data_IF_983717532138
#
_entry.id   IF_983717532138
#
_cell.length_a   1.000
_cell.length_b   1.000
_cell.length_c   1.000
_cell.angle_alpha   90.00
_cell.angle_beta   90.00
_cell.angle_gamma   90.00
#
_symmetry.space_group_name_H-M   'P 1'
#
loop_
_entity.id
_entity.type
_entity.pdbx_description
1 polymer ?
#
# COMPACT_ATOMS: atom_id res chain seq x y z
N UNK A 1 -19.66 -38.25 16.65
CA UNK A 1 -19.79 -36.11 16.54
C UNK A 1 -21.03 -36.44 16.09
N UNK A 2 -22.24 -36.10 16.22
CA UNK A 2 -23.57 -36.28 15.57
C UNK A 2 -23.62 -35.09 14.48
N UNK A 3 -22.71 -34.08 14.53
CA UNK A 3 -22.68 -32.72 13.69
C UNK A 3 -21.58 -33.37 12.24
N UNK A 4 -21.06 -34.79 12.49
CA UNK A 4 -19.92 -35.21 11.33
C UNK A 4 -21.39 -35.11 10.32
N UNK A 5 -20.90 -34.62 8.74
CA UNK A 5 -22.18 -34.95 7.91
C UNK A 5 -20.67 -35.86 6.86
N UNK A 6 -22.07 -36.80 6.10
CA UNK A 6 -21.51 -37.74 5.19
C UNK A 6 -20.85 -37.55 4.07
N UNK A 7 -21.08 -36.28 3.64
CA UNK A 7 -20.41 -35.76 2.80
C UNK A 7 -20.81 -35.77 1.41
N UNK A 8 -22.22 -36.59 0.94
CA UNK A 8 -22.48 -36.63 0.22
C UNK A 8 -23.73 -35.81 -0.53
N UNK A 9 -23.46 -34.87 -1.53
CA UNK A 9 -24.17 -34.01 -1.72
C UNK A 9 -26.29 -34.39 -2.15
N UNK A 10 -26.83 -33.78 -1.56
CA UNK A 10 -28.33 -34.19 -2.03
C UNK A 10 -29.00 -33.91 -3.47
N UNK A 11 -29.66 -34.81 -4.15
CA UNK A 11 -29.73 -34.89 -6.26
C UNK A 11 -30.80 -33.98 -5.78
N UNK A 12 -30.59 -33.17 -6.97
CA UNK A 12 -31.67 -32.06 -7.26
C UNK A 12 -31.52 -30.32 -6.19
N UNK A 13 -30.63 -30.64 -5.35
CA UNK A 13 -29.84 -29.41 -4.83
C UNK A 13 -28.71 -28.76 -5.23
N UNK A 14 -27.55 -29.79 -5.58
CA UNK A 14 -26.40 -29.49 -6.16
C UNK A 14 -26.77 -29.34 -7.27
N UNK A 15 -25.58 -28.16 -8.00
CA UNK A 15 -25.94 -27.80 -9.43
C UNK A 15 -27.72 -28.13 -10.38
N UNK A 16 -28.68 -27.96 -10.02
CA UNK A 16 -30.13 -27.62 -9.83
C UNK A 16 -30.75 -26.16 -10.11
N UNK A 17 -30.88 -25.60 -11.05
CA UNK A 17 -31.06 -25.36 -12.35
C UNK A 17 -29.24 -25.84 -12.92
N UNK A 18 -29.28 -26.69 -14.05
CA UNK A 18 -28.09 -26.88 -14.35
C UNK A 18 -27.02 -25.47 -14.65
N UNK A 19 -26.06 -25.65 -14.64
CA UNK A 19 -24.92 -23.77 -15.62
C UNK A 19 -25.83 -23.38 -16.69
N UNK A 20 -25.87 -24.25 -17.79
CA UNK A 20 -26.49 -23.66 -18.74
C UNK A 20 -27.66 -23.41 -19.03
N UNK A 21 -28.77 -23.63 -17.99
CA UNK A 21 -30.20 -23.25 -17.72
C UNK A 21 -30.62 -22.53 -17.01
N UNK A 22 -29.81 -21.12 -16.53
CA UNK A 22 -29.42 -20.18 -15.51
C UNK A 22 -31.36 -19.89 -15.40
N UNK A 23 -31.88 -19.51 -14.52
CA UNK A 23 -33.45 -19.27 -14.02
C UNK A 23 -33.22 -17.87 -14.13
N UNK A 24 -32.47 -16.92 -13.89
CA UNK A 24 -32.37 -15.80 -13.90
C UNK A 24 -31.29 -14.97 -15.23
N UNK A 25 -31.75 -14.40 -15.72
CA UNK A 25 -30.47 -13.87 -17.09
C UNK A 25 -29.33 -12.90 -15.91
N UNK A 26 -28.29 -12.87 -16.36
CA UNK A 26 -27.44 -12.31 -16.27
C UNK A 26 -27.06 -10.79 -16.60
N UNK A 27 -27.33 -9.81 -14.99
CA UNK A 27 -27.09 -8.72 -15.29
C UNK A 27 -25.85 -8.32 -14.60
N UNK A 28 -24.69 -7.66 -15.91
CA UNK A 28 -23.63 -6.65 -15.44
C UNK A 28 -23.42 -6.43 -13.96
N UNK A 29 -22.21 -6.23 -12.96
CA UNK A 29 -22.84 -5.26 -12.11
C UNK A 29 -22.11 -4.06 -12.51
N UNK A 30 -22.94 -2.77 -11.67
CA UNK A 30 -22.95 -1.72 -12.36
C UNK A 30 -21.61 -1.32 -11.09
N UNK A 31 -20.40 -0.81 -11.67
CA UNK A 31 -19.86 -0.50 -11.16
C UNK A 31 -19.73 1.29 -11.58
N UNK A 32 -18.96 2.20 -10.50
CA UNK A 32 -18.88 3.64 -10.86
C UNK A 32 -18.58 4.28 -12.04
N UNK A 33 -17.91 3.30 -12.38
CA UNK A 33 -17.29 3.12 -14.05
C UNK A 33 -18.00 2.92 -15.12
N UNK A 34 -18.60 2.42 -14.70
CA UNK A 34 -20.22 1.99 -15.74
C UNK A 34 -21.26 3.45 -16.11
N UNK A 35 -20.82 4.51 -15.34
CA UNK A 35 -22.39 5.78 -15.39
C UNK A 35 -21.99 6.25 -16.74
N UNK A 36 -22.90 6.85 -17.58
CA UNK A 36 -22.96 7.36 -19.23
C UNK A 36 -22.72 8.81 -18.89
N UNK A 37 -22.25 9.92 -17.70
CA UNK A 37 -22.82 11.33 -17.25
C UNK A 37 -21.51 11.29 -16.42
N UNK A 38 -20.30 12.55 -16.60
CA UNK A 38 -19.16 12.76 -15.49
C UNK A 38 -18.60 11.76 -15.48
N UNK A 39 -17.74 10.94 -16.46
CA UNK A 39 -17.53 9.92 -16.77
C UNK A 39 -16.30 9.85 -17.55
N UNK A 40 -15.44 10.92 -17.66
CA UNK A 40 -14.21 11.55 -18.56
C UNK A 40 -13.19 10.01 -18.27
N UNK A 41 -12.66 9.30 -19.09
CA UNK A 41 -11.45 8.56 -18.99
C UNK A 41 -10.13 9.14 -18.55
N UNK A 42 -9.43 10.14 -18.51
CA UNK A 42 -8.56 10.91 -18.01
C UNK A 42 -8.49 11.00 -16.38
N UNK A 43 -9.65 10.92 -15.79
CA UNK A 43 -9.71 11.07 -14.36
C UNK A 43 -9.78 9.27 -13.80
N UNK A 44 -9.81 8.59 -14.48
CA UNK A 44 -9.85 6.80 -14.34
C UNK A 44 -8.29 6.42 -15.03
N UNK A 45 -8.22 7.03 -15.75
CA UNK A 45 -6.70 6.41 -16.55
C UNK A 45 -5.48 6.73 -15.38
N UNK A 46 -5.66 5.46 -14.53
CA UNK A 46 -4.15 4.66 -13.53
C UNK A 46 -3.24 4.63 -14.24
N UNK A 47 -3.40 4.38 -15.50
CA UNK A 47 -2.29 3.63 -16.51
C UNK A 47 -1.27 4.62 -16.87
N UNK A 48 -1.79 6.21 -17.08
CA UNK A 48 -1.00 7.21 -17.09
C UNK A 48 -0.67 8.21 -16.25
N UNK A 49 -1.31 7.90 -15.01
CA UNK A 49 -1.63 8.45 -13.68
C UNK A 49 -0.39 8.18 -12.73
N UNK A 50 0.66 7.17 -12.90
CA UNK A 50 1.60 6.96 -12.35
C UNK A 50 2.12 6.99 -11.50
N UNK A 51 2.47 7.01 -10.02
CA UNK A 51 3.71 8.45 -9.73
C UNK A 51 5.42 7.70 -10.14
N UNK A 52 5.76 9.38 -10.13
CA UNK A 52 7.13 9.35 -10.84
C UNK A 52 8.31 8.89 -10.09
N UNK A 53 9.05 8.14 -10.14
CA UNK A 53 10.59 8.19 -9.86
C UNK A 53 11.25 9.63 -9.45
N UNK A 54 11.49 8.98 -7.86
CA UNK A 54 12.49 10.43 -7.49
C UNK A 54 13.20 10.12 -7.04
N UNK A 55 14.81 10.83 -7.59
CA UNK A 55 16.14 10.10 -7.53
C UNK A 55 16.83 11.25 -7.00
N UNK A 56 17.57 10.96 -5.70
CA UNK A 56 18.41 11.69 -4.76
C UNK A 56 19.60 11.88 -5.17
N UNK A 57 20.30 12.83 -5.57
CA UNK A 57 21.71 12.72 -6.00
C UNK A 57 22.57 13.47 -4.36
N UNK A 58 23.92 13.33 -4.02
CA UNK A 58 24.27 13.91 -3.10
C UNK A 58 24.33 15.09 -2.86
N UNK A 59 24.38 15.48 -4.27
CA UNK A 59 24.29 17.21 -4.17
C UNK A 59 22.87 17.82 -3.93
N UNK A 60 21.54 16.62 -4.01
CA UNK A 60 20.30 17.25 -3.98
C UNK A 60 20.16 17.21 -1.92
N UNK A 61 20.64 16.22 -1.65
CA UNK A 61 20.36 15.84 -0.33
C UNK A 61 21.37 16.89 0.31
N UNK A 62 22.47 17.12 0.12
CA UNK A 62 23.42 18.26 0.99
C UNK A 62 22.80 19.74 1.08
N UNK A 63 22.05 19.95 -0.40
CA UNK A 63 21.34 21.39 -0.64
C UNK A 63 19.79 21.22 0.48
N UNK A 64 19.37 20.31 0.25
CA UNK A 64 17.91 20.08 1.14
C UNK A 64 18.66 20.23 2.91
N UNK A 65 19.60 19.42 3.47
CA UNK A 65 20.15 19.75 4.34
C UNK A 65 20.38 21.39 4.56
N UNK A 66 21.15 21.77 3.91
CA UNK A 66 21.36 23.43 4.29
C UNK A 66 20.39 24.46 4.42
N UNK A 67 19.12 24.05 4.15
CA UNK A 67 18.09 24.45 3.96
C UNK A 67 17.49 24.86 2.71
N UNK A 68 17.61 24.70 1.83
CA UNK A 68 16.72 24.25 0.15
C UNK A 68 15.33 24.44 0.68
N UNK A 69 14.52 24.76 -0.27
CA UNK A 69 13.58 24.62 -0.36
C UNK A 69 12.91 23.36 -1.16
N UNK A 70 12.54 22.75 -0.41
CA UNK A 70 11.39 21.36 -0.90
C UNK A 70 10.58 21.78 -1.91
N UNK A 71 10.58 21.39 -3.28
CA UNK A 71 10.22 22.63 -4.32
C UNK A 71 8.91 21.93 -3.98
N UNK A 72 7.78 22.93 -3.64
CA UNK A 72 6.24 22.19 -3.08
C UNK A 72 5.61 21.30 -4.52
N UNK A 73 4.95 20.42 -4.52
CA UNK A 73 4.04 19.65 -5.18
C UNK A 73 3.27 20.34 -6.06
N UNK A 74 3.26 20.12 -7.46
CA UNK A 74 2.52 20.61 -8.53
C UNK A 74 1.10 20.92 -7.58
N UNK A 75 0.32 21.47 -8.20
CA UNK A 75 -1.28 21.88 -7.48
C UNK A 75 -1.42 20.61 -8.12
N UNK A 76 -2.96 20.60 -7.11
CA UNK A 76 -3.70 19.32 -7.94
C UNK A 76 -4.64 19.82 -9.44
N UNK A 77 -4.51 18.91 -10.19
CA UNK A 77 -5.18 19.83 -11.52
C UNK A 77 -6.74 19.79 -11.08
N UNK A 78 -7.16 21.10 -10.95
CA UNK A 78 -8.57 21.53 -10.77
C UNK A 78 -8.55 22.94 -9.53
N UNK A 79 -7.78 23.17 -9.49
CA UNK A 79 -7.57 25.00 -9.01
C UNK A 79 -7.34 25.82 -10.23
N UNK A 80 -7.94 27.06 -10.42
CA UNK A 80 -8.26 28.03 -11.05
C UNK A 80 -6.87 27.95 -12.25
N UNK A 81 -6.94 27.55 -13.79
CA UNK A 81 -6.02 27.97 -14.71
C UNK A 81 -5.22 29.67 -14.14
N UNK A 82 -4.31 29.34 -14.01
CA UNK A 82 -3.09 29.86 -14.30
C UNK A 82 -2.25 28.95 -15.08
N UNK A 83 -1.44 29.54 -16.17
CA UNK A 83 -0.55 28.53 -16.93
C UNK A 83 0.52 28.73 -16.27
N UNK A 84 1.01 27.42 -15.54
CA UNK A 84 2.32 27.36 -15.67
C UNK A 84 3.45 27.18 -16.59
N UNK A 85 3.43 28.53 -17.02
CA UNK A 85 4.55 29.27 -17.86
C UNK A 85 5.71 29.65 -16.70
N UNK A 86 6.42 28.23 -16.58
CA UNK A 86 7.47 28.69 -16.20
C UNK A 86 7.90 27.33 -15.55
N UNK A 87 8.16 26.70 -16.41
CA UNK A 87 9.13 25.72 -16.15
C UNK A 87 10.52 26.04 -15.71
N UNK A 88 10.33 26.68 -14.36
CA UNK A 88 11.63 26.94 -13.36
C UNK A 88 12.13 25.07 -13.43
N UNK A 89 13.04 24.79 -14.43
CA UNK A 89 14.25 24.08 -14.55
C UNK A 89 15.30 24.73 -13.66
N UNK A 90 14.89 24.06 -11.97
CA UNK A 90 15.83 24.33 -11.19
C UNK A 90 17.41 23.83 -11.51
N UNK A 91 17.92 25.66 -12.35
CA UNK A 91 19.57 25.07 -12.06
C UNK A 91 20.07 24.63 -10.88
N UNK A 92 20.77 23.57 -10.61
CA UNK A 92 20.99 23.40 -9.59
C UNK A 92 22.04 24.27 -8.68
N UNK A 93 21.75 24.62 -7.45
CA UNK A 93 22.64 25.93 -7.75
C UNK A 93 24.33 25.73 -7.57
N UNK A 94 24.51 26.39 -8.12
CA UNK A 94 25.96 26.51 -8.73
C UNK A 94 27.29 25.93 -7.55
N UNK A 95 26.74 26.05 -5.83
CA UNK A 95 27.66 25.11 -5.45
C UNK A 95 27.32 24.11 -4.53
N UNK A 96 28.26 23.16 -5.65
CA UNK A 96 28.99 22.43 -4.64
C UNK A 96 29.08 21.86 -3.77
N UNK A 97 28.18 21.54 -2.62
CA UNK A 97 28.42 21.35 -1.45
C UNK A 97 28.97 19.50 -1.43
N UNK A 98 29.89 19.98 -0.30
CA UNK A 98 30.35 18.19 0.01
C UNK A 98 29.25 17.94 0.98
N UNK A 99 28.84 16.99 0.66
CA UNK A 99 27.48 15.98 1.80
C UNK A 99 28.24 15.49 3.14
N UNK A 100 29.48 15.60 3.74
CA UNK A 100 30.36 14.99 4.78
C UNK A 100 30.44 16.21 5.55
N UNK A 101 30.68 17.13 4.78
CA UNK A 101 31.26 18.76 5.85
C UNK A 101 29.53 19.21 6.40
N UNK A 102 28.70 18.97 5.10
CA UNK A 102 27.41 19.84 5.31
C UNK A 102 26.54 18.61 6.80
N UNK A 103 26.68 17.42 6.78
CA UNK A 103 26.50 16.44 8.20
C UNK A 103 27.28 16.74 9.32
N UNK A 104 28.78 16.82 9.64
CA UNK A 104 29.39 17.00 10.16
C UNK A 104 28.60 18.34 10.83
N UNK A 105 28.10 19.97 10.28
CA UNK A 105 28.09 20.71 10.29
C UNK A 105 27.06 20.73 11.14
N UNK A 106 25.82 20.44 10.32
CA UNK A 106 24.92 20.43 11.18
C UNK A 106 23.70 19.49 12.42
N UNK A 107 24.71 18.37 12.32
CA UNK A 107 23.95 17.22 13.37
C UNK A 107 22.64 16.78 12.88
N UNK A 108 21.96 17.09 11.95
CA UNK A 108 20.71 17.08 11.22
C UNK A 108 20.54 15.46 11.31
N UNK A 109 21.34 14.49 11.16
CA UNK A 109 20.84 13.04 10.59
C UNK A 109 19.99 12.62 11.55
N UNK A 110 20.16 12.88 13.05
CA UNK A 110 19.13 12.13 14.38
C UNK A 110 19.60 13.61 15.32
N UNK A 111 18.26 14.34 15.93
CA UNK A 111 19.02 15.18 16.62
C UNK A 111 18.51 14.83 17.99
N UNK A 112 18.96 15.36 18.95
CA UNK A 112 19.17 15.38 20.01
C UNK A 112 18.53 14.66 21.03
N UNK A 113 18.76 12.87 21.05
CA UNK A 113 17.51 11.95 21.52
C UNK A 113 16.77 11.54 20.31
N UNK A 114 16.69 11.92 19.76
CA UNK A 114 15.54 11.17 18.35
C UNK A 114 16.56 9.64 17.87
N UNK A 115 15.66 8.72 18.37
CA UNK A 115 16.38 7.82 18.01
C UNK A 115 16.04 7.57 16.14
N UNK A 116 16.59 6.82 15.30
CA UNK A 116 16.88 6.77 13.69
C UNK A 116 15.51 6.65 13.35
N UNK A 117 14.75 6.71 12.43
CA UNK A 117 13.39 6.43 11.86
C UNK A 117 13.35 4.62 11.57
N UNK A 118 12.04 4.11 12.45
CA UNK A 118 11.93 2.55 12.14
C UNK A 118 11.29 2.43 10.37
N UNK A 119 11.39 1.14 9.63
CA UNK A 119 11.50 1.40 8.83
C UNK A 119 9.85 1.41 8.62
N UNK A 120 9.44 2.06 7.90
CA UNK A 120 7.48 2.39 8.00
C UNK A 120 7.01 1.80 7.17
N UNK A 121 7.55 0.68 5.69
CA UNK A 121 6.90 0.74 4.90
C UNK A 121 5.94 -0.81 5.01
N UNK A 122 4.90 -0.13 4.94
CA UNK A 122 4.03 -1.46 4.94
C UNK A 122 2.81 -1.50 5.72
N UNK A 123 2.10 -2.56 6.24
CA UNK A 123 0.77 -2.76 7.35
C UNK A 123 1.53 -3.16 8.25
N UNK A 124 1.53 -2.38 9.31
CA UNK A 124 2.13 -2.50 10.76
C UNK A 124 0.82 -4.01 11.36
N UNK A 125 0.94 -5.57 11.54
CA UNK A 125 0.47 -6.29 11.45
C UNK A 125 0.60 -6.73 13.28
N UNK A 126 -0.48 -6.69 13.95
CA UNK A 126 -0.67 -7.15 15.28
C UNK A 126 -0.69 -8.60 14.95
N UNK A 127 0.40 -9.58 15.62
CA UNK A 127 -0.05 -10.83 15.90
C UNK A 127 -0.80 -11.13 17.09
N UNK A 128 -1.92 -12.12 17.16
CA UNK A 128 -2.35 -12.43 17.73
C UNK A 128 -2.12 -14.64 18.19
N UNK A 129 -2.52 -14.48 19.55
CA UNK A 129 -2.24 -16.03 20.09
C UNK A 129 -4.06 -16.66 19.18
N UNK A 130 -3.75 -17.46 18.39
CA UNK A 130 -4.94 -18.57 18.15
C UNK A 130 -6.07 -18.90 19.46
N UNK A 131 -7.25 -18.96 19.53
CA UNK A 131 -8.21 -19.42 20.37
C UNK A 131 -8.23 -20.73 19.81
N UNK A 132 -8.21 -21.46 19.01
CA UNK A 132 -8.26 -22.95 18.72
C UNK A 132 -6.96 -23.67 19.19
N UNK A 133 -6.08 -23.30 19.81
CA UNK A 133 -5.05 -24.21 20.27
C UNK A 133 -5.57 -23.76 22.04
N UNK A 134 -5.94 -25.30 23.10
CA UNK A 134 -6.15 -24.79 24.38
C UNK A 134 -4.18 -24.45 24.65
N UNK A 135 -4.12 -24.01 25.74
CA UNK A 135 -3.16 -23.54 26.17
C UNK A 135 -2.68 -24.78 26.74
N UNK A 136 -1.44 -25.53 26.61
CA UNK A 136 -0.75 -26.71 26.70
C UNK A 136 -0.24 -26.32 28.65
N UNK A 137 -0.56 -26.89 29.41
CA UNK A 137 -0.21 -26.94 30.43
C UNK A 137 1.16 -27.02 31.17
N UNK A 138 1.72 -26.45 31.63
CA UNK A 138 3.46 -26.30 31.99
C UNK A 138 3.75 -27.69 33.06
N UNK A 139 4.43 -28.74 32.38
CA UNK A 139 4.90 -30.12 32.28
C UNK A 139 4.09 -31.54 32.01
N UNK A 140 2.87 -30.95 30.61
CA UNK A 140 2.25 -32.16 30.46
C UNK A 140 2.87 -32.57 29.25
N UNK A 141 3.62 -33.52 29.03
CA UNK A 141 4.10 -34.75 28.11
C UNK A 141 2.99 -35.38 27.35
N UNK A 142 2.80 -35.17 26.06
CA UNK A 142 1.62 -36.03 25.11
C UNK A 142 2.42 -37.45 24.48
N UNK A 143 2.38 -38.49 25.27
CA UNK A 143 2.80 -39.39 24.93
C UNK A 143 1.49 -39.92 23.77
N UNK A 144 2.27 -40.38 22.53
CA UNK A 144 1.11 -40.65 21.22
C UNK A 144 1.21 -41.89 21.72
N UNK A 145 -0.15 -42.22 22.04
CA UNK A 145 -0.71 -43.54 22.47
C UNK A 145 -0.89 -44.39 21.21
N UNK A 146 0.16 -44.96 20.58
CA UNK A 146 -0.28 -46.04 19.87
C UNK A 146 -1.57 -47.06 20.29
N UNK A 147 -2.48 -47.12 19.47
CA UNK A 147 -3.16 -48.82 20.05
C UNK A 147 -2.36 -49.33 18.86
N UNK A 148 -1.74 -50.28 19.80
CA UNK A 148 -1.31 -51.79 19.54
C UNK A 148 -2.96 -52.64 19.50
#
# INVERSE_FOLDING_TARGET
NPKSTDGMLPVGKYRTPSPGSPQTPYVPPKTPNAKVANNYYFNRDTRRNYPRLAVYTQQDVAGLLMGGKVQESLPSVGADSQPVTDTKLVTPSQQTYDLAQVVAEQQVAFGNGVLPPTPGWGKKVEWNVSTDHEAIEEGIYWPMKQYV
#
